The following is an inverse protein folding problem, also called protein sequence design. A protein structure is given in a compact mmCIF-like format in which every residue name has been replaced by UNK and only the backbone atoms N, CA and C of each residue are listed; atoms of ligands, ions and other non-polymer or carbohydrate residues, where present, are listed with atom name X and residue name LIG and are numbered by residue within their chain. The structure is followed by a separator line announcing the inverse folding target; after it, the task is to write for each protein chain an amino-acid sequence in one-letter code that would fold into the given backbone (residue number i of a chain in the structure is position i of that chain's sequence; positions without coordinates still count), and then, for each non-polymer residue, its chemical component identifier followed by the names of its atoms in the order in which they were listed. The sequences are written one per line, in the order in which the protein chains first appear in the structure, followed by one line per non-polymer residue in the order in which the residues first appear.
data_IF_781433855285
#
_entry.id   IF_781433855285
#
_cell.length_a   1.000
_cell.length_b   1.000
_cell.length_c   1.000
_cell.angle_alpha   90.00
_cell.angle_beta   90.00
_cell.angle_gamma   90.00
#
_symmetry.space_group_name_H-M   'P 1'
#
loop_
_entity.id
_entity.type
_entity.pdbx_description
1 polymer ?
#
# COMPACT_ATOMS: atom_id res chain seq x y z
N UNK A 1 19.43 -6.54 -2.06
CA UNK A 1 18.67 -6.64 -1.51
C UNK A 1 17.40 -5.83 -1.77
N UNK A 2 17.15 -4.49 -2.01
CA UNK A 2 16.43 -4.12 -2.32
C UNK A 2 15.50 -4.36 -3.38
N UNK A 3 16.06 -4.46 -4.67
CA UNK A 3 15.43 -4.91 -5.57
C UNK A 3 14.87 -6.08 -4.96
N UNK A 4 15.20 -7.33 -4.66
CA UNK A 4 14.49 -8.20 -3.94
C UNK A 4 13.61 -7.88 -3.43
N UNK A 5 13.13 -6.88 -2.22
CA UNK A 5 12.25 -6.66 -1.63
C UNK A 5 10.94 -6.05 -2.88
N UNK A 6 11.35 -5.35 -3.04
CA UNK A 6 9.87 -4.49 -4.49
C UNK A 6 9.82 -5.37 -4.97
N UNK A 7 10.87 -7.07 -5.40
CA UNK A 7 10.18 -7.76 -6.79
C UNK A 7 9.55 -9.02 -6.15
N UNK A 8 9.48 -8.85 -4.63
CA UNK A 8 8.65 -9.71 -4.09
C UNK A 8 7.59 -9.32 -4.33
N UNK A 9 7.23 -7.99 -3.38
CA UNK A 9 6.19 -7.02 -3.51
C UNK A 9 4.83 -7.17 -4.47
N UNK A 10 5.76 -7.15 -5.34
CA UNK A 10 5.05 -6.31 -6.93
C UNK A 10 4.58 -7.82 -7.31
N UNK A 11 5.69 -9.00 -7.17
CA UNK A 11 5.28 -10.53 -7.60
C UNK A 11 3.94 -11.17 -6.91
N UNK A 12 3.78 -10.71 -5.68
CA UNK A 12 3.09 -10.76 -4.83
C UNK A 12 1.11 -10.51 -4.96
N UNK A 13 1.75 -8.89 -5.52
CA UNK A 13 0.51 -7.92 -6.12
C UNK A 13 -0.09 -8.79 -7.35
N UNK A 14 0.95 -8.95 -8.28
CA UNK A 14 0.87 -9.51 -9.86
C UNK A 14 -0.01 -11.10 -9.88
N UNK A 15 0.53 -11.82 -8.85
CA UNK A 15 0.16 -13.20 -8.32
C UNK A 15 -1.27 -13.52 -7.49
N UNK A 16 -1.23 -12.51 -7.08
CA UNK A 16 -2.52 -12.62 -6.48
C UNK A 16 -3.79 -11.78 -7.87
N UNK A 17 -3.55 -11.12 -8.31
CA UNK A 17 -4.12 -10.07 -9.64
C UNK A 17 -4.52 -11.06 -10.08
N UNK A 18 -3.61 -11.89 -10.99
CA UNK A 18 -3.41 -13.15 -11.99
C UNK A 18 -4.58 -14.42 -12.08
N UNK A 19 -4.25 -15.00 -10.30
CA UNK A 19 -5.03 -16.15 -9.25
C UNK A 19 -6.14 -15.63 -9.58
N UNK A 20 -6.69 -14.68 -9.06
CA UNK A 20 -8.35 -14.06 -8.81
C UNK A 20 -9.08 -14.24 -10.14
N UNK A 21 -8.44 -13.20 -11.41
CA UNK A 21 -8.59 -12.95 -12.62
C UNK A 21 -9.11 -14.73 -13.36
N UNK A 22 -8.17 -15.69 -12.80
CA UNK A 22 -8.66 -17.02 -13.35
C UNK A 22 -10.14 -17.45 -12.67
N UNK A 23 -10.03 -16.94 -11.46
CA UNK A 23 -11.56 -16.92 -10.54
C UNK A 23 -12.63 -16.24 -11.31
N UNK A 24 -12.71 -15.40 -12.00
CA UNK A 24 -13.59 -14.42 -12.62
C UNK A 24 -13.50 -13.01 -11.29
N UNK A 25 -12.72 -12.77 -10.95
CA UNK A 25 -12.32 -11.54 -9.70
C UNK A 25 -11.74 -10.30 -10.34
N UNK A 26 -12.63 -9.64 -10.53
CA UNK A 26 -11.88 -7.89 -11.10
C UNK A 26 -11.21 -7.79 -9.88
N UNK A 27 -9.84 -7.63 -9.93
CA UNK A 27 -9.16 -7.27 -8.49
C UNK A 27 -8.96 -6.13 -8.29
N UNK A 28 -8.88 -5.30 -9.52
CA UNK A 28 -8.27 -3.82 -9.68
C UNK A 28 -9.80 -3.15 -10.37
N UNK A 29 -9.98 -2.03 -8.76
CA UNK A 29 -11.29 -1.26 -9.17
C UNK A 29 -10.64 -0.08 -9.04
N UNK A 30 -9.48 0.09 -9.29
CA UNK A 30 -9.39 1.79 -8.93
C UNK A 30 -9.08 2.73 -9.94
N UNK A 31 -10.15 3.29 -10.03
CA UNK A 31 -10.83 4.62 -11.09
C UNK A 31 -11.87 4.14 -12.02
N UNK A 32 -12.75 2.84 -11.55
CA UNK A 32 -13.50 2.14 -12.26
C UNK A 32 -15.10 2.00 -11.28
N UNK A 33 -16.35 1.69 -12.49
CA UNK A 33 -17.25 1.94 -12.10
C UNK A 33 -17.80 3.22 -11.70
N UNK A 34 -19.29 3.10 -11.36
CA UNK A 34 -20.46 4.58 -11.16
C UNK A 34 -20.01 4.83 -9.57
N UNK A 35 -18.94 5.55 -9.08
CA UNK A 35 -18.66 5.99 -7.81
C UNK A 35 -18.42 7.49 -8.12
N UNK A 36 -18.61 7.97 -6.97
CA UNK A 36 -18.59 9.44 -7.13
C UNK A 36 -17.04 9.78 -7.68
N UNK A 37 -17.49 11.06 -8.03
CA UNK A 37 -16.27 12.27 -9.26
C UNK A 37 -14.99 12.08 -7.75
N UNK A 38 -15.29 12.53 -6.87
CA UNK A 38 -14.22 12.25 -5.88
C UNK A 38 -13.41 11.53 -5.38
N UNK A 39 -14.28 10.26 -5.41
CA UNK A 39 -13.50 9.19 -4.98
C UNK A 39 -12.67 8.69 -6.27
N UNK A 40 -13.37 8.84 -7.63
CA UNK A 40 -12.42 8.46 -8.29
C UNK A 40 -11.29 9.01 -9.29
N UNK A 41 -11.15 10.53 -8.59
CA UNK A 41 -10.30 11.32 -8.45
C UNK A 41 -8.95 10.77 -7.45
N UNK A 42 -9.25 10.60 -5.93
CA UNK A 42 -8.74 10.04 -5.21
C UNK A 42 -7.62 8.75 -5.84
N UNK A 43 -8.56 7.74 -6.26
CA UNK A 43 -8.19 6.82 -6.54
C UNK A 43 -7.18 6.89 -7.62
N UNK A 44 -7.36 7.69 -8.93
CA UNK A 44 -6.86 7.77 -10.13
C UNK A 44 -5.49 8.26 -9.55
N UNK A 45 -5.03 9.20 -9.22
CA UNK A 45 -4.21 9.86 -8.80
C UNK A 45 -3.28 9.22 -7.45
N UNK A 46 -4.15 8.25 -6.76
CA UNK A 46 -3.25 7.35 -6.05
C UNK A 46 -2.70 6.42 -6.95
N UNK A 47 -3.45 5.64 -8.08
CA UNK A 47 -2.41 5.11 -8.97
C UNK A 47 -1.59 5.71 -9.45
N UNK A 48 -1.64 6.91 -9.92
CA UNK A 48 -0.37 7.38 -10.68
C UNK A 48 0.35 7.87 -9.80
N UNK A 49 0.35 8.19 -8.19
CA UNK A 49 1.63 8.64 -7.36
C UNK A 49 2.06 7.09 -6.82
N UNK A 50 1.37 6.08 -7.06
CA UNK A 50 1.92 4.17 -6.39
C UNK A 50 2.46 4.26 -7.62
N UNK A 51 2.33 4.29 -8.68
CA UNK A 51 3.04 3.75 -10.05
C UNK A 51 4.63 4.69 -10.14
N UNK A 52 4.18 5.72 -10.52
CA UNK A 52 5.22 7.18 -10.44
C UNK A 52 6.68 6.71 -9.29
N UNK A 53 6.44 6.37 -7.92
CA UNK A 53 7.32 5.92 -7.09
C UNK A 53 8.18 5.13 -7.89
N UNK A 54 7.72 3.83 -8.45
CA UNK A 54 8.68 2.66 -9.13
C UNK A 54 9.65 3.13 -9.10
N UNK A 55 10.14 3.66 -10.50
CA UNK A 55 11.33 4.31 -10.86
C UNK A 55 12.29 5.11 -10.41
N UNK A 56 11.40 6.07 -9.58
CA UNK A 56 12.13 6.57 -8.75
C UNK A 56 12.77 6.12 -7.17
N UNK A 57 12.23 4.52 -7.43
CA UNK A 57 12.66 3.79 -6.06
C UNK A 57 13.63 2.94 -6.39
N UNK A 58 13.77 2.47 -7.90
CA UNK A 58 14.69 2.13 -8.91
C UNK A 58 16.31 2.35 -9.02
N UNK A 59 15.57 4.09 -9.32
CA UNK A 59 17.04 4.84 -9.83
C UNK A 59 17.48 5.15 -8.66
N UNK A 60 17.35 5.15 -7.52
CA UNK A 60 17.84 5.21 -6.14
C UNK A 60 18.74 4.54 -5.44
N UNK A 61 18.46 3.05 -5.92
CA UNK A 61 18.91 2.05 -5.61
C UNK A 61 20.24 1.84 -6.54
N UNK A 62 20.14 1.93 -7.86
CA UNK A 62 20.79 1.78 -8.49
C UNK A 62 22.21 2.75 -8.61
N UNK A 63 21.87 3.88 -8.64
CA UNK A 63 22.78 5.07 -8.65
C UNK A 63 23.52 4.96 -7.38
N UNK A 64 22.58 4.98 -5.97
CA UNK A 64 23.17 4.83 -4.56
C UNK A 64 24.30 3.93 -4.63
N UNK A 65 26.12 4.47 -4.08
CA UNK A 65 26.01 5.66 -3.23
C UNK A 65 26.71 6.86 -4.29
N UNK A 66 26.26 6.21 -5.92
CA UNK A 66 26.84 7.37 -6.51
C UNK A 66 25.96 8.43 -7.00
N UNK A 67 24.87 8.86 -6.94
CA UNK A 67 24.19 9.64 -6.39
C UNK A 67 24.20 10.70 -5.33
N UNK A 68 25.01 12.32 -5.88
CA UNK A 68 24.84 13.39 -5.53
C UNK A 68 23.83 14.13 -5.40
N UNK A 69 22.72 13.60 -5.73
CA UNK A 69 20.96 13.92 -5.93
C UNK A 69 21.03 14.54 -4.08
N UNK A 70 20.93 15.54 -3.81
CA UNK A 70 20.54 16.83 -2.89
C UNK A 70 19.99 15.46 -1.47
N UNK A 71 21.25 15.02 -1.30
CA UNK A 71 21.12 14.22 0.33
C UNK A 71 20.83 14.62 1.08
N UNK A 72 19.08 14.17 1.97
CA UNK A 72 18.69 14.97 2.65
C UNK A 72 18.83 14.28 4.33
N UNK A 73 20.23 12.86 3.99
CA UNK A 73 20.39 12.63 5.20
C UNK A 73 22.03 12.20 4.90
N UNK A 74 22.72 12.13 6.05
CA UNK A 74 24.31 11.22 5.97
C UNK A 74 23.68 9.77 5.97
N UNK A 75 24.31 9.41 4.57
CA UNK A 75 23.82 7.83 4.66
C UNK A 75 25.04 7.25 5.54
N UNK A 76 24.33 6.04 6.33
CA UNK A 76 25.13 4.89 6.74
C UNK A 76 24.69 3.36 7.33
N UNK A 77 25.59 2.88 7.24
CA UNK A 77 25.32 1.48 6.90
C UNK A 77 24.07 0.87 8.02
N UNK A 78 24.29 1.61 9.14
CA UNK A 78 23.18 1.18 10.15
C UNK A 78 21.69 1.85 9.77
N UNK A 79 21.57 3.16 8.95
CA UNK A 79 20.52 3.83 8.76
C UNK A 79 19.87 2.56 7.40
N UNK A 80 21.08 2.22 6.83
CA UNK A 80 20.52 1.54 5.53
C UNK A 80 19.96 0.60 5.71
N UNK A 81 20.71 -0.53 6.50
CA UNK A 81 20.15 -1.65 6.89
C UNK A 81 18.74 -1.81 7.75
N UNK A 82 18.49 -0.93 9.03
CA UNK A 82 17.71 -0.29 9.55
C UNK A 82 16.37 -0.09 8.70
N UNK A 83 16.43 0.52 7.30
CA UNK A 83 15.52 1.02 6.39
C UNK A 83 15.19 -0.53 5.54
N UNK A 84 15.97 -1.38 5.09
CA UNK A 84 16.09 -2.53 4.39
C UNK A 84 14.99 -3.48 5.63
N UNK A 85 14.91 -3.31 6.50
CA UNK A 85 14.84 -4.11 7.86
C UNK A 85 13.07 -3.90 7.72
N UNK A 86 12.55 -2.32 7.86
CA UNK A 86 11.18 -1.50 8.01
C UNK A 86 10.82 -2.20 6.63
N UNK A 87 11.28 -2.00 5.62
CA UNK A 87 10.57 -2.16 4.13
C UNK A 87 10.43 -3.91 3.89
N UNK A 88 11.07 -4.25 4.70
CA UNK A 88 10.98 -5.79 4.54
C UNK A 88 9.74 -6.40 5.52
N UNK A 89 9.70 -5.77 6.65
CA UNK A 89 8.61 -5.73 7.56
C UNK A 89 7.25 -5.35 6.64
N UNK A 90 7.33 -4.49 6.13
CA UNK A 90 6.13 -3.69 4.88
C UNK A 90 6.18 -4.88 3.90
N UNK A 91 6.70 -5.29 3.37
CA UNK A 91 6.02 -6.19 2.29
C UNK A 91 5.35 -7.49 2.64
N UNK A 92 6.02 -7.92 4.56
CA UNK A 92 5.42 -9.02 5.16
C UNK A 92 3.79 -8.95 5.48
N UNK A 93 3.93 -7.02 6.03
CA UNK A 93 2.07 -6.90 6.38
C UNK A 93 1.37 -7.06 4.82
N UNK A 94 1.95 -6.37 4.15
CA UNK A 94 0.93 -6.57 2.70
C UNK A 94 0.52 -7.77 2.41
N UNK A 95 1.67 -8.56 2.25
CA UNK A 95 1.27 -9.93 1.70
C UNK A 95 0.48 -10.70 2.68
N UNK A 96 0.55 -10.58 4.12
CA UNK A 96 0.02 -11.34 5.11
C UNK A 96 -1.76 -10.25 5.37
N UNK A 97 -1.79 -9.39 4.75
CA UNK A 97 -2.98 -8.67 4.98
C UNK A 97 -3.97 -9.35 3.44
N UNK A 98 -2.81 -9.26 2.43
CA UNK A 98 -3.59 -9.50 0.84
C UNK A 98 -4.31 -11.09 0.87
N UNK A 99 -2.87 -12.20 2.06
CA UNK A 99 -3.49 -13.44 1.99
C UNK A 99 -4.78 -13.28 3.00
N UNK A 100 -4.98 -12.99 4.06
CA UNK A 100 -6.22 -12.93 4.77
C UNK A 100 -7.22 -12.67 4.19
N UNK A 101 -7.79 -11.45 3.47
CA UNK A 101 -8.88 -11.28 2.80
C UNK A 101 -9.45 -12.17 1.97
N UNK A 102 -8.23 -13.00 1.04
CA UNK A 102 -8.38 -13.91 0.86
C UNK A 102 -9.39 -13.26 -1.04
N UNK A 103 -10.29 -14.03 -1.67
CA UNK A 103 -10.95 -13.78 -2.12
C UNK A 103 -12.50 -12.45 -2.25
N UNK A 104 -11.85 -11.88 -1.08
CA UNK A 104 -12.44 -9.87 -0.81
C UNK A 104 -11.28 -9.76 -1.08
N UNK A 105 -10.27 -10.08 -1.09
CA UNK A 105 -8.84 -8.83 -1.66
C UNK A 105 -9.46 -8.04 -3.13
N UNK A 106 -9.40 -6.71 -2.54
CA UNK A 106 -9.56 -5.84 -4.26
C UNK A 106 -8.77 -3.88 -3.69
N UNK A 107 -7.94 -3.75 -5.24
CA UNK A 107 -7.41 -3.01 -4.98
C UNK A 107 -8.30 -1.78 -5.43
N UNK A 108 -9.03 -0.71 -4.88
CA UNK A 108 -9.94 0.14 -4.66
C UNK A 108 -11.20 -0.53 -4.05
N UNK A 109 -12.03 0.55 -4.50
CA UNK A 109 -13.76 0.59 -3.62
C UNK A 109 -14.47 -0.06 -4.54
N UNK A 110 -15.13 -1.63 -4.42
CA UNK A 110 -15.78 -1.84 -5.19
C UNK A 110 -16.95 -1.21 -5.75
N UNK A 111 -17.80 -1.36 -6.32
CA UNK A 111 -18.59 -0.78 -7.21
C UNK A 111 -19.90 -1.83 -6.75
N UNK A 112 -20.25 -3.05 -7.01
CA UNK A 112 -21.20 -3.96 -6.97
C UNK A 112 -20.75 -5.35 -6.82
N UNK A 113 -19.37 -5.61 -5.96
CA UNK A 113 -18.79 -7.00 -5.83
C UNK A 113 -19.36 -7.18 -3.92
N UNK A 114 -20.23 -8.01 -3.86
CA UNK A 114 -20.28 -8.33 -2.26
C UNK A 114 -19.20 -8.62 -1.78
N UNK A 115 -18.66 -8.08 -1.04
CA UNK A 115 -17.12 -8.54 -0.39
C UNK A 115 -17.55 -8.54 0.87
N UNK A 116 -16.84 -9.64 1.79
CA UNK A 116 -17.62 -9.82 2.95
C UNK A 116 -16.12 -9.23 4.41
N UNK A 117 -16.80 -8.31 5.15
CA UNK A 117 -16.19 -7.66 6.43
C UNK A 117 -14.52 -8.89 6.95
N UNK A 118 -13.85 -8.74 6.36
CA UNK A 118 -12.48 -9.53 7.16
C UNK A 118 -11.87 -8.97 8.42
N UNK A 119 -12.11 -9.71 9.34
CA UNK A 119 -11.98 -8.97 10.75
C UNK A 119 -10.72 -9.83 11.56
N UNK A 120 -10.47 -11.18 10.49
CA UNK A 120 -9.41 -11.76 11.47
C UNK A 120 -8.15 -11.58 11.12
N UNK A 121 -6.65 -12.88 12.20
CA UNK A 121 -5.98 -12.20 11.67
C UNK A 121 -5.36 -10.72 12.40
N UNK A 122 -4.14 -10.30 10.88
CA UNK A 122 -3.86 -9.18 10.84
C UNK A 122 -4.90 -7.86 11.06
N UNK A 123 -5.94 -8.38 10.54
CA UNK A 123 -7.08 -7.43 10.77
C UNK A 123 -7.75 -7.23 12.15
N UNK A 124 -7.16 -7.87 13.16
CA UNK A 124 -7.69 -7.39 14.40
C UNK A 124 -6.30 -6.91 15.12
N UNK A 125 -5.28 -6.46 14.17
CA UNK A 125 -4.64 -5.49 14.84
C UNK A 125 -4.49 -4.10 14.00
N UNK A 126 -4.56 -4.22 12.71
CA UNK A 126 -5.04 -2.55 12.09
C UNK A 126 -6.55 -2.90 10.82
N UNK A 127 -6.95 -2.16 11.02
CA UNK A 127 -8.05 -2.20 10.25
C UNK A 127 -7.63 -1.79 8.36
N UNK A 128 -6.43 -0.91 8.14
CA UNK A 128 -5.70 -1.17 6.93
C UNK A 128 -4.40 -1.49 6.94
N UNK A 129 -3.94 -2.93 7.03
CA UNK A 129 -2.83 -3.56 7.26
C UNK A 129 -2.38 -3.49 5.89
N UNK A 130 -2.60 -3.85 5.02
CA UNK A 130 -2.24 -3.79 3.64
C UNK A 130 -1.89 -2.16 3.34
N UNK A 131 -2.19 -1.56 3.64
CA UNK A 131 -1.64 0.25 3.38
C UNK A 131 -0.23 0.61 4.67
N UNK A 132 -0.75 0.29 5.69
CA UNK A 132 0.54 0.55 6.96
C UNK A 132 1.70 -0.51 6.06
N UNK A 133 1.32 -1.75 5.20
CA UNK A 133 2.48 -2.27 4.47
C UNK A 133 3.39 -1.58 3.40
N UNK A 134 2.29 -0.75 2.90
CA UNK A 134 2.72 0.10 1.59
C UNK A 134 3.61 1.56 2.43
N UNK A 135 3.55 2.03 3.09
CA UNK A 135 3.71 3.10 3.81
C UNK A 135 5.09 2.49 4.75
N UNK A 136 5.17 1.60 5.04
CA UNK A 136 6.56 0.82 5.39
C UNK A 136 7.66 0.23 4.17
N UNK A 137 7.12 0.11 3.38
CA UNK A 137 7.63 -0.60 2.51
C UNK A 137 8.43 1.16 2.07
N UNK A 138 7.92 2.10 1.50
CA UNK A 138 8.12 3.14 1.13
C UNK A 138 9.00 4.40 2.26
N UNK A 139 8.50 4.39 3.19
CA UNK A 139 9.71 4.63 4.54
C UNK A 139 11.12 3.90 4.53
N UNK A 140 10.48 2.81 4.18
CA UNK A 140 11.92 1.93 4.40
C UNK A 140 12.87 2.37 3.49
N UNK A 141 12.49 2.17 2.11
CA UNK A 141 13.26 2.46 1.09
C UNK A 141 13.85 3.53 0.95
N UNK A 142 12.95 4.47 1.40
CA UNK A 142 13.63 6.36 1.69
C UNK A 142 14.63 6.09 2.47
N UNK A 143 14.34 5.54 3.53
CA UNK A 143 15.32 5.66 4.90
C UNK A 143 17.00 4.69 4.10
N UNK A 144 16.62 3.81 3.63
CA UNK A 144 17.63 3.35 3.07
C UNK A 144 18.69 3.87 2.10
N UNK A 145 18.28 4.88 1.12
CA UNK A 145 18.68 5.62 0.06
C UNK A 145 18.17 7.01 -0.18
N UNK A 146 18.36 7.76 1.06
CA UNK A 146 17.32 9.36 1.23
C UNK A 146 17.73 10.12 0.50
N UNK A 147 17.68 10.57 -0.98
CA UNK A 147 17.68 11.81 -1.46
C UNK A 147 16.66 12.85 -1.59
N UNK A 148 16.24 13.97 -2.11
CA UNK A 148 15.29 15.04 -2.22
C UNK A 148 14.13 13.98 -2.91
N UNK A 149 14.40 13.53 -3.95
CA UNK A 149 13.64 12.97 -5.40
C UNK A 149 12.92 12.16 -4.51
N UNK A 150 13.21 11.09 -3.71
CA UNK A 150 12.79 9.92 -3.39
C UNK A 150 11.86 10.37 -2.30
N UNK A 151 11.93 11.19 -1.06
CA UNK A 151 11.68 11.99 -0.42
C UNK A 151 10.23 12.62 -0.93
N UNK A 152 9.94 13.08 -1.67
CA UNK A 152 8.61 14.09 -2.43
C UNK A 152 8.13 13.15 -2.98
N UNK A 153 8.69 11.95 -3.96
CA UNK A 153 7.54 10.73 -4.36
C UNK A 153 7.59 9.80 -3.32
N UNK A 154 7.98 9.51 -2.50
CA UNK A 154 7.38 8.95 -1.15
C UNK A 154 6.18 9.52 -0.06
N UNK A 155 6.75 10.72 -0.20
CA UNK A 155 5.62 11.58 0.68
C UNK A 155 4.45 11.46 0.04
N UNK A 156 4.38 11.52 -1.56
CA UNK A 156 2.99 11.70 -2.38
C UNK A 156 2.30 10.47 -2.29
N UNK A 157 2.58 9.33 -2.69
CA UNK A 157 1.62 7.78 -2.50
C UNK A 157 0.75 7.96 -1.06
N UNK A 158 1.59 7.96 -0.12
CA UNK A 158 1.59 8.05 1.27
C UNK A 158 0.23 8.87 1.53
N UNK A 159 0.22 10.05 1.62
CA UNK A 159 -0.47 10.91 1.13
C UNK A 159 -1.79 10.66 0.67
N UNK A 160 -1.76 9.69 -0.61
CA UNK A 160 -2.87 9.56 -1.39
C UNK A 160 -3.47 8.46 -0.91
N UNK A 161 -2.66 7.59 -0.43
CA UNK A 161 -3.08 6.39 0.53
C UNK A 161 -3.90 6.35 1.80
N UNK A 162 -3.50 7.34 2.44
CA UNK A 162 -4.39 7.77 3.40
C UNK A 162 -5.37 8.26 2.88
N UNK A 163 -5.58 8.99 2.10
CA UNK A 163 -6.93 9.67 1.40
C UNK A 163 -7.97 8.55 0.91
N UNK A 164 -7.27 7.51 0.17
CA UNK A 164 -8.05 5.96 -0.04
C UNK A 164 -8.54 5.43 0.98
N UNK A 165 -7.79 5.28 2.33
CA UNK A 165 -8.06 4.40 3.40
C UNK A 165 -9.29 5.43 3.98
N UNK A 166 -9.71 6.97 3.91
CA UNK A 166 -10.55 7.41 4.67
C UNK A 166 -12.33 7.10 3.46
N UNK A 167 -11.96 7.32 2.18
CA UNK A 167 -12.75 6.23 1.38
C UNK A 167 -13.52 5.08 1.40
N UNK A 168 -12.41 4.47 1.70
CA UNK A 168 -12.58 2.93 2.07
C UNK A 168 -13.77 2.67 3.19
N UNK A 169 -12.69 3.36 4.33
CA UNK A 169 -13.85 3.04 6.07
C UNK A 169 -15.12 4.14 5.56
N UNK A 170 -15.29 4.99 4.39
CA UNK A 170 -16.58 5.29 4.46
C UNK A 170 -17.46 4.93 3.80
N UNK A 171 -17.24 4.15 2.47
CA UNK A 171 -18.04 2.84 1.46
C UNK A 171 -17.79 1.78 3.11
N UNK A 172 -17.01 0.98 3.89
CA UNK A 172 -17.21 0.11 4.56
C UNK A 172 -18.14 0.23 5.89
N UNK A 173 -18.69 1.78 6.41
CA UNK A 173 -19.60 2.20 7.11
C UNK A 173 -20.84 2.40 6.05
N UNK A 174 -21.02 2.11 5.18
CA UNK A 174 -22.37 2.26 4.54
C UNK A 174 -22.77 0.84 3.67
N UNK A 175 -21.68 -0.10 3.37
CA UNK A 175 -22.15 -1.30 3.48
C UNK A 175 -22.13 -2.17 4.25
N UNK A 176 -21.45 -2.35 5.81
CA UNK A 176 -21.65 -3.01 6.83
C UNK A 176 -22.08 -2.37 7.73
N UNK A 177 -22.23 -1.23 7.97
CA UNK A 177 -23.65 -0.62 9.29
C UNK A 177 -22.67 -0.74 10.52
N UNK A 178 -23.68 -1.15 11.38
CA UNK A 178 -23.26 -1.32 12.65
C UNK A 178 -22.43 -2.33 13.30
N UNK A 179 -22.40 -3.31 12.12
CA UNK A 179 -20.88 -4.46 12.19
C UNK A 179 -19.42 -3.42 11.70
N UNK A 180 -19.40 -2.74 10.98
CA UNK A 180 -18.09 -1.94 11.03
C UNK A 180 -17.92 -0.76 11.90
N UNK A 181 -18.95 -0.31 12.63
CA UNK A 181 -18.63 0.57 13.50
C UNK A 181 -18.45 -0.08 14.91
N UNK A 182 -18.98 -1.45 15.22
CA UNK A 182 -18.41 -2.07 15.86
C UNK A 182 -16.69 -2.59 15.45
N UNK A 183 -16.48 -2.92 14.87
CA UNK A 183 -14.97 -3.06 14.35
C UNK A 183 -14.37 -2.26 14.55
N UNK A 184 -14.59 -0.72 14.37
CA UNK A 184 -13.80 0.26 14.68
C UNK A 184 -13.43 0.66 16.12
N UNK A 185 -14.62 0.19 16.75
CA UNK A 185 -14.49 0.37 18.60
C UNK A 185 -13.37 -0.34 19.06
N UNK A 186 -12.95 -1.71 18.40
CA UNK A 186 -11.81 -2.15 19.02
C UNK A 186 -10.82 -3.00 17.81
N UNK A 187 -10.65 -2.08 16.66
CA UNK A 187 -9.44 -2.07 16.10
C UNK A 187 -9.00 -0.66 15.51
N UNK A 188 -7.75 -0.21 16.01
CA UNK A 188 -7.62 0.82 15.33
C UNK A 188 -7.55 0.89 13.35
N UNK A 189 -7.38 2.19 13.17
CA UNK A 189 -7.05 2.39 11.56
C UNK A 189 -5.73 1.78 11.12
N UNK A 190 -4.50 2.53 11.79
CA UNK A 190 -3.28 1.80 11.46
C UNK A 190 -2.91 1.06 12.81
N UNK A 191 -1.55 1.09 13.76
CA UNK A 191 -1.59 -0.09 14.62
C UNK A 191 -1.61 0.77 16.20
#
# INVERSE_FOLDING_TARGET
TAIVIMAVFYSAYLGKKFAQRRQGITTNQIGKGDKPRKVLLVENIMGWATFAIIPVEIISIILYPRMTLIPILKSCPVLQWTGLAIATIGVAFFIVAMLTMADSWRAGIPDSDKTALVQKGIYRISRNPAFVGFDLMYIGLLLAFPNLIHLLFAIFPIVMLHLQIRQEEEFCRKAFGSEYEEYCKRVRRYL
#
